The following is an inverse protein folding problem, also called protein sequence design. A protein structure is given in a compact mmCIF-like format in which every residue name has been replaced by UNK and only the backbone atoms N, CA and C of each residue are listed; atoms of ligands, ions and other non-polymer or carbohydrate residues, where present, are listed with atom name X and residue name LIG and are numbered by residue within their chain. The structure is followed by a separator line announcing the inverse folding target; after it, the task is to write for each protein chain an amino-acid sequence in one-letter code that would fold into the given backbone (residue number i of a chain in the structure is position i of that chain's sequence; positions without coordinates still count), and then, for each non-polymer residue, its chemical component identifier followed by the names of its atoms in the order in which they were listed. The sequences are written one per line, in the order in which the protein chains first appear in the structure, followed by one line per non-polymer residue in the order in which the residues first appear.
data_IF_698460955083
#
_entry.id   IF_698460955083
#
_cell.length_a   1.000
_cell.length_b   1.000
_cell.length_c   1.000
_cell.angle_alpha   90.00
_cell.angle_beta   90.00
_cell.angle_gamma   90.00
#
_symmetry.space_group_name_H-M   'P 1'
#
loop_
_entity.id
_entity.type
_entity.pdbx_description
1 polymer ?
#
# COMPACT_ATOMS: atom_id res chain seq x y z
N UNK A 1 2.67 -5.50 -32.18
CA UNK A 1 2.05 -4.62 -32.37
C UNK A 1 2.16 -3.26 -32.75
N UNK A 2 1.70 -2.78 -33.91
CA UNK A 2 1.94 -1.07 -33.86
C UNK A 2 1.19 -0.15 -32.77
N UNK A 3 1.62 0.84 -32.46
CA UNK A 3 1.05 1.87 -31.42
C UNK A 3 0.80 2.90 -32.48
N UNK A 4 -0.44 3.46 -32.48
CA UNK A 4 -1.28 4.23 -33.47
C UNK A 4 -0.47 5.55 -32.92
N UNK A 5 -0.61 5.78 -31.13
CA UNK A 5 -0.48 6.95 -31.05
C UNK A 5 1.78 7.74 -31.26
N UNK A 6 2.14 6.52 -30.48
CA UNK A 6 3.77 6.41 -30.92
C UNK A 6 4.23 6.42 -32.18
N UNK A 7 3.70 5.97 -33.08
CA UNK A 7 3.80 5.44 -34.45
C UNK A 7 5.11 4.69 -34.00
N UNK A 8 5.21 3.86 -33.66
CA UNK A 8 6.22 2.49 -33.93
C UNK A 8 5.70 1.29 -33.23
N UNK A 9 6.73 0.44 -33.61
CA UNK A 9 6.30 -1.37 -33.21
C UNK A 9 6.27 -1.15 -32.08
N UNK A 10 5.41 -1.65 -30.95
CA UNK A 10 5.59 -2.26 -29.43
C UNK A 10 6.29 -3.67 -29.73
N UNK A 11 7.30 -3.89 -28.90
CA UNK A 11 7.86 -4.90 -28.41
C UNK A 11 7.15 -5.54 -27.32
N UNK A 12 7.37 -7.03 -27.48
CA UNK A 12 6.29 -8.16 -26.82
C UNK A 12 6.03 -7.29 -24.85
N UNK A 13 5.04 -7.54 -24.72
CA UNK A 13 4.68 -7.16 -23.44
C UNK A 13 4.39 -5.80 -23.26
N UNK A 14 4.90 -4.93 -24.26
CA UNK A 14 4.52 -3.58 -24.07
C UNK A 14 3.27 -2.69 -24.08
N UNK A 15 2.80 -2.21 -23.56
CA UNK A 15 1.86 -1.53 -23.96
C UNK A 15 1.76 0.25 -24.01
N UNK A 16 0.99 0.72 -24.38
CA UNK A 16 0.80 2.55 -24.61
C UNK A 16 0.01 2.82 -23.23
N UNK A 17 0.37 3.65 -22.05
CA UNK A 17 -0.30 4.25 -21.14
C UNK A 17 -0.62 5.78 -22.16
N UNK A 18 -2.15 5.79 -21.52
CA UNK A 18 -2.40 6.92 -22.40
C UNK A 18 -2.33 8.38 -21.32
N UNK A 19 -2.08 8.31 -19.85
CA UNK A 19 -1.53 9.07 -18.78
C UNK A 19 -0.15 9.69 -19.12
N UNK A 20 0.77 8.79 -19.45
CA UNK A 20 1.87 9.06 -19.60
C UNK A 20 2.16 9.51 -21.17
N UNK A 21 1.37 8.92 -22.10
CA UNK A 21 1.83 9.36 -23.26
C UNK A 21 2.55 8.61 -24.04
N UNK A 22 3.40 7.83 -23.76
CA UNK A 22 4.45 6.70 -24.16
C UNK A 22 4.04 5.20 -24.21
N UNK A 23 4.85 4.36 -25.25
CA UNK A 23 4.75 2.91 -24.69
C UNK A 23 5.86 2.58 -23.56
N UNK A 24 5.22 1.60 -22.62
CA UNK A 24 6.04 1.29 -21.62
C UNK A 24 6.16 -0.37 -22.10
N UNK A 25 7.73 -0.73 -21.74
CA UNK A 25 8.17 -1.97 -22.00
C UNK A 25 7.69 -2.89 -20.67
N UNK A 26 7.24 -4.30 -20.48
CA UNK A 26 7.10 -5.26 -19.71
C UNK A 26 6.01 -4.47 -19.55
N UNK A 27 4.96 -3.77 -19.44
CA UNK A 27 4.11 -3.02 -18.66
C UNK A 27 2.66 -3.53 -17.71
N UNK A 28 3.14 -2.94 -16.22
CA UNK A 28 2.13 -3.53 -15.16
C UNK A 28 0.76 -2.58 -15.08
N UNK A 29 0.93 -1.80 -14.59
CA UNK A 29 -0.09 -0.42 -14.64
C UNK A 29 0.10 0.95 -14.31
N UNK A 30 -0.37 1.88 -14.76
CA UNK A 30 -0.12 3.28 -14.08
C UNK A 30 -0.29 3.64 -13.14
N UNK A 31 0.30 3.51 -12.08
CA UNK A 31 0.40 3.71 -10.58
C UNK A 31 0.03 5.69 -10.04
N UNK A 32 -1.41 5.49 -9.78
CA UNK A 32 -1.09 6.96 -9.12
C UNK A 32 -0.09 7.71 -7.87
N UNK A 33 -0.38 6.50 -7.03
CA UNK A 33 0.85 6.91 -5.65
C UNK A 33 2.44 7.40 -6.26
N UNK A 34 2.57 6.65 -7.23
CA UNK A 34 4.25 6.46 -7.62
C UNK A 34 4.21 7.65 -8.72
N UNK A 35 2.87 8.18 -9.46
CA UNK A 35 2.94 9.24 -10.55
C UNK A 35 3.32 8.74 -11.56
N UNK A 36 4.20 7.21 -12.19
CA UNK A 36 4.64 6.99 -12.92
C UNK A 36 4.28 5.31 -13.37
N UNK A 37 4.16 5.17 -14.31
CA UNK A 37 4.09 3.52 -14.95
C UNK A 37 5.17 2.59 -14.41
N UNK A 38 4.64 1.58 -13.59
CA UNK A 38 5.40 0.51 -13.40
C UNK A 38 5.37 -0.42 -14.48
N UNK A 39 6.83 -0.84 -15.04
CA UNK A 39 7.01 -2.06 -15.76
C UNK A 39 8.51 -2.16 -15.49
N UNK A 40 8.72 -2.51 -16.47
CA UNK A 40 10.58 -3.45 -16.91
C UNK A 40 11.60 -2.89 -16.02
N UNK A 41 11.37 -1.64 -16.16
CA UNK A 41 12.60 -0.74 -15.73
C UNK A 41 12.36 0.05 -13.77
N UNK A 42 11.49 -0.59 -13.57
CA UNK A 42 11.33 -0.34 -12.05
C UNK A 42 10.43 -1.13 -11.40
N UNK A 43 9.70 -2.41 -12.06
CA UNK A 43 8.88 -2.95 -11.00
C UNK A 43 9.95 -3.78 -9.71
N UNK A 44 10.83 -3.96 -10.17
CA UNK A 44 11.90 -4.03 -8.52
C UNK A 44 11.79 -2.84 -7.57
N UNK A 45 11.89 -2.00 -7.78
CA UNK A 45 11.57 -0.70 -6.91
C UNK A 45 10.38 -0.47 -6.56
N UNK A 46 9.27 -0.63 -7.41
CA UNK A 46 7.72 -0.33 -7.18
C UNK A 46 7.59 -1.96 -6.29
N UNK A 47 8.64 -3.02 -5.76
CA UNK A 47 8.01 -3.86 -5.33
C UNK A 47 8.92 -3.88 -3.56
N UNK A 48 9.74 -3.00 -4.04
CA UNK A 48 10.36 -2.71 -2.18
C UNK A 48 9.69 -1.67 -1.83
N UNK A 49 9.43 -1.08 -2.45
CA UNK A 49 8.47 0.64 -1.86
C UNK A 49 6.88 -0.04 -1.41
N UNK A 50 6.47 -1.08 -1.81
CA UNK A 50 5.81 -2.14 -1.19
C UNK A 50 5.53 -2.48 0.05
N UNK A 51 7.05 -3.41 -0.35
CA UNK A 51 7.65 -3.94 1.18
C UNK A 51 7.86 -2.54 2.40
N UNK A 52 8.58 -1.56 1.74
CA UNK A 52 8.67 -0.58 2.98
C UNK A 52 7.36 0.28 3.28
N UNK A 53 6.66 0.04 2.72
CA UNK A 53 5.03 0.92 3.52
C UNK A 53 4.52 -0.32 4.09
N UNK A 54 4.51 -1.81 3.74
CA UNK A 54 3.96 -2.82 4.27
C UNK A 54 4.73 -2.57 5.96
N UNK A 55 5.71 -3.27 5.72
CA UNK A 55 6.81 -3.18 6.86
C UNK A 55 6.54 -1.37 7.62
N UNK A 56 6.67 -0.07 7.44
CA UNK A 56 6.84 0.77 8.28
C UNK A 56 4.81 0.72 9.01
N UNK A 57 4.10 0.41 7.97
CA UNK A 57 2.62 0.69 8.52
C UNK A 57 2.41 -0.70 9.72
N UNK A 58 3.05 -1.43 9.61
CA UNK A 58 2.90 -2.93 10.19
C UNK A 58 3.23 -2.46 11.94
N UNK A 59 4.87 -2.02 11.74
CA UNK A 59 5.74 -1.40 12.98
C UNK A 59 4.72 0.06 13.51
N UNK A 60 4.13 0.61 12.43
CA UNK A 60 3.21 1.89 13.47
C UNK A 60 1.88 1.44 14.05
N UNK A 61 1.23 0.39 13.34
CA UNK A 61 0.23 -0.15 14.40
C UNK A 61 0.64 -1.19 15.35
N UNK A 62 2.15 -1.84 15.16
CA UNK A 62 2.40 -2.36 16.58
C UNK A 62 2.48 -1.43 17.83
N UNK A 63 3.09 -0.03 17.68
CA UNK A 63 3.45 0.34 18.62
C UNK A 63 2.50 0.92 19.52
N UNK A 64 1.48 1.52 18.43
CA UNK A 64 0.25 1.86 18.37
C UNK A 64 -1.12 1.43 19.39
N UNK A 65 -0.99 0.14 19.19
CA UNK A 65 -1.82 -0.79 19.90
C UNK A 65 -2.06 -0.25 21.00
N UNK A 66 -1.21 -0.62 21.71
CA UNK A 66 -0.80 -0.28 23.71
C UNK A 66 -1.90 0.69 23.82
N UNK A 67 -1.43 2.37 22.92
CA UNK A 67 -2.25 3.29 23.07
C UNK A 67 -3.26 3.31 22.64
N UNK A 68 -4.11 2.90 21.68
CA UNK A 68 -5.24 2.61 21.19
C UNK A 68 -5.74 2.02 22.35
N UNK A 69 -5.74 0.83 22.59
CA UNK A 69 -6.53 -0.21 23.94
C UNK A 69 -6.70 0.45 25.10
N UNK A 70 -5.81 1.03 25.72
CA UNK A 70 -5.53 1.85 26.74
C UNK A 70 -6.85 3.08 26.54
N UNK A 71 -6.41 4.03 25.43
CA UNK A 71 -7.68 5.13 26.02
C UNK A 71 -8.67 4.77 25.33
N UNK A 72 -9.08 4.13 24.26
CA UNK A 72 -10.05 4.37 23.08
C UNK A 72 -11.03 3.25 23.27
N UNK A 73 -10.15 1.86 23.39
CA UNK A 73 -10.94 0.73 23.78
C UNK A 73 -11.57 0.61 25.85
N UNK A 74 -10.64 1.11 26.67
CA UNK A 74 -10.37 0.88 28.07
C UNK A 74 -12.13 1.88 28.35
N UNK A 75 -11.56 3.28 27.61
CA UNK A 75 -12.33 4.83 27.74
C UNK A 75 -13.45 4.67 27.42
N UNK A 76 -13.70 4.22 26.24
CA UNK A 76 -15.12 3.80 25.50
C UNK A 76 -16.01 2.87 26.43
N UNK A 77 -15.42 1.50 27.08
CA UNK A 77 -16.10 0.18 27.76
C UNK A 77 -15.99 0.77 29.08
N UNK A 78 -15.45 1.27 29.82
CA UNK A 78 -15.67 1.52 30.93
C UNK A 78 -15.62 2.96 31.65
N UNK A 79 -15.83 3.92 30.92
CA UNK A 79 -15.65 5.02 31.27
C UNK A 79 -14.70 5.92 31.72
N UNK A 80 -14.09 7.09 31.25
CA UNK A 80 -12.83 7.90 30.89
C UNK A 80 -12.96 8.17 32.98
N UNK A 81 -14.52 8.51 33.27
CA UNK A 81 -14.60 9.28 34.53
C UNK A 81 -13.68 7.89 35.52
N UNK A 82 -14.05 6.74 35.42
CA UNK A 82 -13.21 5.96 36.43
C UNK A 82 -11.74 5.72 36.41
N UNK A 83 -11.22 6.48 35.47
CA UNK A 83 -9.44 6.34 35.34
C UNK A 83 -8.91 7.31 36.75
N UNK A 84 -7.56 6.62 37.26
CA UNK A 84 -7.33 7.44 38.16
C UNK A 84 -6.14 8.66 37.57
N UNK A 85 -6.04 9.48 37.89
CA UNK A 85 -5.48 11.06 37.63
C UNK A 85 -3.84 10.90 36.25
N UNK A 86 -3.30 9.51 36.82
CA UNK A 86 -2.14 9.13 36.84
C UNK A 86 -2.54 8.30 35.16
N UNK A 87 -3.59 7.41 35.31
CA UNK A 87 -3.99 6.64 33.82
C UNK A 87 -4.90 7.79 33.00
N UNK A 88 -5.57 8.61 33.09
CA UNK A 88 -5.69 9.99 32.99
C UNK A 88 -4.54 10.59 31.77
N UNK A 89 -3.12 10.91 32.70
CA UNK A 89 -2.59 11.65 32.17
C UNK A 89 -1.58 10.77 30.76
N UNK A 90 -1.96 9.55 31.82
CA UNK A 90 -0.88 8.73 30.30
C UNK A 90 -1.76 8.21 29.20
N UNK A 91 -2.99 8.48 29.19
CA UNK A 91 -4.11 8.31 28.01
C UNK A 91 -4.46 9.36 27.44
N UNK A 92 -3.73 10.91 27.93
CA UNK A 92 -3.86 12.19 27.14
C UNK A 92 -2.50 11.96 25.88
N UNK A 93 -1.32 11.71 26.74
CA UNK A 93 -0.30 11.15 26.19
C UNK A 93 -0.25 10.30 25.10
N UNK A 94 -0.63 9.24 25.60
CA UNK A 94 -0.60 8.19 24.78
C UNK A 94 -1.54 8.31 23.68
N UNK A 95 -3.00 8.91 23.97
CA UNK A 95 -4.30 9.15 22.59
C UNK A 95 -3.52 10.06 21.55
N UNK A 96 -2.86 10.62 21.38
CA UNK A 96 -2.06 11.47 20.46
C UNK A 96 -1.53 10.27 19.58
N UNK A 97 -1.07 9.27 20.21
CA UNK A 97 -0.42 7.59 19.49
C UNK A 97 -1.50 6.75 19.05
N UNK A 98 -3.06 6.78 19.39
CA UNK A 98 -3.67 5.87 19.32
C UNK A 98 -4.44 6.50 18.23
N UNK A 99 -4.40 7.78 17.62
CA UNK A 99 -5.06 8.12 16.29
C UNK A 99 -4.09 7.36 14.77
N UNK A 100 -3.04 7.23 15.33
CA UNK A 100 -1.79 6.59 13.97
C UNK A 100 -2.28 5.17 13.80
N UNK A 101 -3.01 4.31 15.07
CA UNK A 101 -3.16 2.65 14.97
C UNK A 101 -3.99 2.12 13.78
N UNK A 102 -5.38 2.93 13.49
CA UNK A 102 -6.72 2.33 13.10
C UNK A 102 -5.90 2.81 11.32
N UNK A 103 -5.69 4.22 10.88
CA UNK A 103 -4.77 4.27 9.76
C UNK A 103 -3.57 3.83 8.98
N UNK A 104 -2.78 3.32 10.55
CA UNK A 104 -1.82 2.26 10.39
C UNK A 104 -1.64 0.77 9.58
N UNK A 105 -3.01 0.47 10.26
CA UNK A 105 -3.42 -0.66 10.08
C UNK A 105 -4.29 -1.07 8.88
N UNK A 106 -5.16 -0.32 8.69
CA UNK A 106 -6.15 0.17 7.38
C UNK A 106 -4.93 -0.40 6.37
N UNK A 107 -3.67 0.48 6.07
CA UNK A 107 -2.61 0.62 5.61
C UNK A 107 -1.84 -0.78 5.01
N UNK A 108 -1.46 -1.13 6.15
CA UNK A 108 -1.12 -2.59 6.13
C UNK A 108 -2.36 -3.86 6.15
N UNK A 109 -3.07 -3.21 6.23
CA UNK A 109 -4.06 -4.71 5.35
C UNK A 109 -3.91 -4.51 3.76
N UNK A 110 -4.48 -3.40 3.47
CA UNK A 110 -4.33 -2.93 2.11
C UNK A 110 -2.90 -3.32 1.57
N UNK A 111 -1.82 -2.99 2.17
CA UNK A 111 -0.57 -3.72 1.52
C UNK A 111 0.17 -5.10 1.27
N UNK A 112 -0.68 -6.08 2.45
CA UNK A 112 -0.71 -7.41 2.18
C UNK A 112 -1.46 -7.65 1.42
N UNK A 113 -2.67 -7.15 0.98
CA UNK A 113 -3.90 -7.69 -0.22
C UNK A 113 -2.85 -7.18 -1.54
N UNK A 114 -2.56 -6.03 -1.87
CA UNK A 114 -1.69 -5.30 -2.92
C UNK A 114 -0.60 -6.18 -3.35
N UNK A 115 0.53 -6.50 -2.14
CA UNK A 115 2.08 -7.63 -1.46
C UNK A 115 1.47 -8.35 -2.47
N UNK A 116 0.54 -9.33 -1.67
CA UNK A 116 0.36 -10.73 -2.19
C UNK A 116 -0.03 -10.99 -3.57
N UNK A 117 -0.99 -9.77 -4.10
CA UNK A 117 -1.26 -10.03 -5.43
C UNK A 117 -0.28 -9.85 -6.43
N UNK A 118 1.01 -8.59 -5.96
CA UNK A 118 1.95 -9.02 -7.11
C UNK A 118 2.68 -9.87 -6.80
N UNK A 119 3.05 -10.31 -5.53
CA UNK A 119 3.72 -12.06 -5.18
C UNK A 119 3.37 -12.91 -6.44
N UNK A 120 1.63 -13.34 -6.52
CA UNK A 120 1.53 -13.71 -7.40
C UNK A 120 1.45 -13.80 -8.80
N UNK A 121 1.91 -12.25 -9.04
CA UNK A 121 1.98 -11.87 -10.14
C UNK A 121 3.26 -12.19 -10.91
N UNK A 122 4.34 -11.90 -9.95
CA UNK A 122 5.71 -12.11 -9.83
C UNK A 122 6.14 -13.92 -10.05
N UNK A 123 5.64 -14.56 -9.14
CA UNK A 123 5.71 -16.25 -8.81
C UNK A 123 5.01 -16.69 -10.62
N UNK A 124 4.15 -16.18 -11.07
CA UNK A 124 3.72 -16.39 -12.42
C UNK A 124 4.34 -15.92 -13.49
N UNK A 125 4.90 -15.39 -13.02
CA UNK A 125 5.62 -14.64 -14.47
C UNK A 125 4.69 -13.53 -15.39
N UNK A 126 3.75 -13.32 -14.69
CA UNK A 126 2.94 -12.15 -15.46
C UNK A 126 2.62 -10.88 -14.94
N UNK A 127 2.55 -9.74 -15.73
CA UNK A 127 1.97 -8.20 -15.59
C UNK A 127 0.42 -8.71 -14.80
N UNK A 128 0.06 -7.56 -14.64
CA UNK A 128 -1.23 -7.20 -14.40
C UNK A 128 -2.18 -7.51 -15.50
N UNK A 129 -1.90 -6.37 -16.67
CA UNK A 129 -2.52 -6.50 -17.83
C UNK A 129 -2.50 -7.99 -18.56
N UNK A 130 -1.80 -8.98 -18.23
CA UNK A 130 -1.24 -9.89 -19.23
C UNK A 130 -2.35 -11.23 -18.14
N UNK A 131 -2.74 -11.18 -17.13
CA UNK A 131 -3.29 -11.92 -16.28
C UNK A 131 -4.66 -11.46 -16.73
N UNK A 132 -5.26 -9.98 -16.72
CA UNK A 132 -6.71 -10.42 -17.05
C UNK A 132 -6.49 -10.67 -18.45
N UNK A 133 -5.60 -10.45 -19.52
CA UNK A 133 -5.96 -11.11 -20.79
C UNK A 133 -6.05 -12.24 -20.79
N UNK A 134 -5.42 -13.11 -20.08
CA UNK A 134 -5.24 -14.42 -19.88
C UNK A 134 -6.41 -15.57 -19.79
N UNK A 135 -7.06 -14.52 -18.74
CA UNK A 135 -8.61 -14.94 -18.31
C UNK A 135 -9.66 -14.72 -19.76
#
# INVERSE_FOLDING_TARGET
RLCKTCKLVRPERSHHCSVCGHCVLRMDHHCPFTNCCVGLRNHGYFFLWLAGVWLGSGYGSAISFSSFSVCVWTGYLYGVEKLTPLELDKCIEMGKRSFIFLPALCIFLFMCILGGWHLLLIATNQTTIEFYRNR
#
